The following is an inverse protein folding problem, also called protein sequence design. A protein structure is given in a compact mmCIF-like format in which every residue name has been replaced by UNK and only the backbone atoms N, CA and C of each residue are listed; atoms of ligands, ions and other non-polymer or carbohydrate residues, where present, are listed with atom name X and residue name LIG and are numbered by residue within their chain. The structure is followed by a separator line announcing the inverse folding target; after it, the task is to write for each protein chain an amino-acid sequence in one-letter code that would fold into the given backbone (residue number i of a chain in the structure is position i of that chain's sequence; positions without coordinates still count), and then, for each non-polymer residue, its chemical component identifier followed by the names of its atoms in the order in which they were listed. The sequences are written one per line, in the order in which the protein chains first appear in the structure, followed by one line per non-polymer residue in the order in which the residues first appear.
data_IF_429709575963
#
_entry.id   IF_429709575963
#
_cell.length_a   1.000
_cell.length_b   1.000
_cell.length_c   1.000
_cell.angle_alpha   90.00
_cell.angle_beta   90.00
_cell.angle_gamma   90.00
#
_symmetry.space_group_name_H-M   'P 1'
#
loop_
_entity.id
_entity.type
_entity.pdbx_description
1 polymer ?
#
# COMPACT_ATOMS: atom_id res chain seq x y z
N UNK A 1 4.47 -5.70 -7.43
CA UNK A 1 3.14 -5.92 -6.85
C UNK A 1 2.43 -5.66 -5.99
N UNK A 2 1.80 -4.90 -5.92
CA UNK A 2 1.32 -4.72 -4.29
C UNK A 2 0.85 -6.06 -3.77
N UNK A 3 1.30 -6.22 -2.12
CA UNK A 3 0.58 -7.29 -1.67
C UNK A 3 0.65 -6.91 -0.80
N UNK A 4 -0.65 -8.24 0.40
CA UNK A 4 -1.02 -7.83 1.93
C UNK A 4 0.04 -8.92 2.87
N UNK A 5 0.61 -7.54 3.66
CA UNK A 5 1.80 -8.17 4.07
C UNK A 5 1.07 -8.80 5.54
N UNK A 6 0.45 -8.06 6.33
CA UNK A 6 -0.43 -8.46 7.58
C UNK A 6 -1.91 -8.24 7.27
N UNK A 7 -3.09 -9.45 6.90
CA UNK A 7 -4.17 -9.19 6.80
C UNK A 7 -5.04 -8.51 7.98
N UNK A 8 -6.30 -8.09 7.48
CA UNK A 8 -7.22 -7.82 8.12
C UNK A 8 -8.90 -7.96 8.18
N UNK A 9 -8.88 -8.83 7.26
CA UNK A 9 -10.28 -9.86 6.34
C UNK A 9 -10.56 -9.18 4.81
N UNK A 10 -10.86 -10.49 4.43
CA UNK A 10 -10.97 -10.16 3.07
C UNK A 10 -11.22 -8.55 2.08
N UNK A 11 -12.34 -8.70 3.00
CA UNK A 11 -12.97 -7.48 2.06
C UNK A 11 -12.12 -6.22 2.33
N UNK A 12 -11.54 -5.85 3.60
CA UNK A 12 -10.30 -4.78 3.96
C UNK A 12 -9.56 -4.96 3.12
N UNK A 13 -8.83 -6.06 2.78
CA UNK A 13 -7.60 -6.49 2.04
C UNK A 13 -7.76 -6.07 0.76
N UNK A 14 -8.42 -6.62 0.38
CA UNK A 14 -9.51 -5.86 -1.69
C UNK A 14 -9.40 -4.46 -1.47
N UNK A 15 -9.51 -3.68 -0.60
CA UNK A 15 -10.04 -2.65 -0.77
C UNK A 15 -8.41 -1.45 -0.59
N UNK A 16 -7.13 -2.30 0.17
CA UNK A 16 -6.16 -1.68 0.88
C UNK A 16 -5.24 -2.30 -0.62
N UNK A 17 -5.26 -3.58 -1.35
CA UNK A 17 -5.12 -3.55 -2.61
C UNK A 17 -5.40 -2.90 -4.09
N UNK A 18 -6.67 -2.27 -3.90
CA UNK A 18 -7.13 -1.15 -4.68
C UNK A 18 -6.37 -0.32 -4.76
N UNK A 19 -6.66 0.16 -3.55
CA UNK A 19 -6.00 1.66 -3.40
C UNK A 19 -4.43 1.80 -3.71
N UNK A 20 -3.16 0.49 -2.93
CA UNK A 20 -2.12 0.47 -3.23
C UNK A 20 -1.67 1.00 -4.62
N UNK A 21 -2.72 0.02 -5.76
CA UNK A 21 -2.75 -0.30 -6.83
C UNK A 21 -2.95 1.04 -7.76
N UNK A 22 -3.71 2.32 -6.96
CA UNK A 22 -3.85 3.30 -7.67
C UNK A 22 -3.12 4.55 -7.60
N UNK A 23 -2.40 4.08 -6.36
CA UNK A 23 -1.15 5.17 -6.18
C UNK A 23 -0.35 5.09 -7.63
N UNK A 24 0.32 6.19 -7.95
CA UNK A 24 1.15 6.68 -8.65
C UNK A 24 2.36 6.21 -9.09
N UNK A 25 3.45 6.04 -9.97
CA UNK A 25 4.62 5.49 -10.05
C UNK A 25 5.25 5.90 -9.17
N UNK A 26 6.28 5.36 -8.21
CA UNK A 26 7.02 6.14 -7.11
C UNK A 26 8.33 5.91 -7.84
N UNK A 27 9.29 7.41 -7.96
CA UNK A 27 10.39 7.29 -7.90
C UNK A 27 11.20 6.37 -7.36
N UNK A 28 12.16 5.49 -8.16
CA UNK A 28 13.21 4.80 -7.01
C UNK A 28 14.31 5.62 -6.47
N UNK A 29 14.82 5.03 -4.83
CA UNK A 29 15.66 5.13 -4.58
C UNK A 29 16.81 5.39 -5.24
N UNK A 30 17.83 6.10 -4.97
CA UNK A 30 19.22 6.23 -5.55
C UNK A 30 20.10 6.08 -4.36
N UNK A 31 20.83 4.78 -4.66
CA UNK A 31 22.13 4.79 -4.33
C UNK A 31 23.47 5.17 -5.20
N UNK A 32 24.32 5.96 -4.52
CA UNK A 32 25.74 6.41 -5.41
C UNK A 32 25.08 7.36 -7.01
N UNK A 33 23.80 7.61 -7.11
CA UNK A 33 23.33 8.18 -8.35
C UNK A 33 22.88 7.16 -9.00
N UNK A 34 22.47 5.71 -8.85
CA UNK A 34 22.09 4.41 -9.38
C UNK A 34 20.42 4.34 -9.15
N UNK A 35 19.52 3.83 -9.39
CA UNK A 35 18.28 3.31 -9.28
C UNK A 35 18.26 1.87 -8.25
N UNK A 36 17.97 2.11 -7.24
CA UNK A 36 17.67 0.96 -5.99
C UNK A 36 16.69 0.42 -5.87
N UNK A 37 16.45 -1.11 -5.73
CA UNK A 37 15.11 -1.74 -5.58
C UNK A 37 14.65 -0.84 -3.95
N UNK A 38 13.16 -0.26 -3.87
CA UNK A 38 12.97 -0.31 -2.64
C UNK A 38 11.38 -0.72 -2.72
N UNK A 39 11.62 -1.31 -1.61
CA UNK A 39 10.10 -1.87 -1.02
C UNK A 39 9.58 -0.94 0.02
N UNK A 40 8.29 -0.74 -0.12
CA UNK A 40 7.66 0.06 0.79
C UNK A 40 6.66 -0.44 1.49
N UNK A 41 6.36 -0.27 2.52
CA UNK A 41 4.88 -1.35 3.26
C UNK A 41 4.26 0.31 3.97
N UNK A 42 2.75 -0.02 3.56
CA UNK A 42 1.88 0.82 3.57
C UNK A 42 0.76 0.90 4.87
N UNK A 43 0.51 1.67 6.00
CA UNK A 43 -0.45 0.62 6.80
C UNK A 43 -1.69 1.93 6.67
N UNK A 44 -2.89 0.52 6.48
CA UNK A 44 -4.20 0.92 6.34
C UNK A 44 -4.87 0.73 7.42
N UNK A 45 -5.53 1.98 7.95
CA UNK A 45 -6.49 2.29 9.11
C UNK A 45 -7.69 2.57 8.81
N UNK A 46 -8.39 1.68 9.55
CA UNK A 46 -9.89 1.87 8.73
C UNK A 46 -10.76 2.50 10.07
N UNK A 47 -11.57 2.93 9.95
CA UNK A 47 -12.62 3.55 10.31
C UNK A 47 -14.25 3.46 10.10
N UNK A 48 -14.81 2.60 10.65
CA UNK A 48 -16.48 2.91 10.40
C UNK A 48 -17.22 3.79 10.80
N UNK A 49 -18.13 4.46 9.93
CA UNK A 49 -18.47 5.17 10.67
C UNK A 49 -20.37 5.21 10.82
N UNK A 50 -20.24 4.89 11.64
CA UNK A 50 -21.93 4.50 12.66
C UNK A 50 -22.67 6.05 11.89
N UNK A 51 -22.74 6.25 11.03
CA UNK A 51 -24.20 7.17 10.62
C UNK A 51 -25.56 6.32 11.35
N UNK A 52 -25.93 6.98 12.13
CA UNK A 52 -27.32 6.67 12.71
C UNK A 52 -28.31 7.37 11.50
#
# INVERSE_FOLDING_TARGET
DARIVKSSGKTLDAEALRMARMLPKFHPGLNGGVPAESSYTLAFQYYVNQQQ
#
